data_IF_697786353962
#
_entry.id   IF_697786353962
#
_cell.length_a   1.000
_cell.length_b   1.000
_cell.length_c   1.000
_cell.angle_alpha   90.00
_cell.angle_beta   90.00
_cell.angle_gamma   90.00
#
_symmetry.space_group_name_H-M   'P 1'
#
loop_
_entity.id
_entity.type
_entity.pdbx_description
1 polymer ?
#
# COMPACT_ATOMS: atom_id res chain seq x y z
N UNK A 1 3.48 -45.92 3.94
CA UNK A 1 2.99 -47.52 4.05
C UNK A 1 2.13 -47.46 3.15
N UNK A 2 2.65 -49.45 2.42
CA UNK A 2 1.79 -49.33 1.31
C UNK A 2 0.70 -50.26 1.57
N UNK A 3 -0.61 -50.56 1.41
CA UNK A 3 -1.84 -51.04 1.65
C UNK A 3 -2.00 -51.98 0.51
N UNK A 4 -2.32 -53.43 0.26
CA UNK A 4 -2.65 -54.27 -0.73
C UNK A 4 -3.22 -55.49 -0.40
N UNK A 5 -4.06 -56.04 -1.29
CA UNK A 5 -5.14 -57.17 -0.90
C UNK A 5 -3.98 -57.92 -1.91
N UNK A 6 -3.62 -58.99 -1.10
CA UNK A 6 -3.06 -60.98 -2.19
C UNK A 6 -4.16 -61.52 -1.50
N UNK A 7 -3.73 -62.26 -2.66
CA UNK A 7 -4.51 -63.94 -2.40
C UNK A 7 -3.92 -65.01 -1.97
N UNK A 8 -3.90 -65.29 -0.89
CA UNK A 8 -3.47 -66.25 -0.26
C UNK A 8 -4.05 -67.66 -0.26
N UNK A 9 -3.33 -68.88 -0.69
CA UNK A 9 -3.87 -70.01 -1.14
C UNK A 9 -3.82 -70.68 0.33
N UNK A 10 -4.94 -71.00 1.12
CA UNK A 10 -5.16 -71.62 2.34
C UNK A 10 -4.73 -73.22 2.13
N UNK A 11 -4.63 -74.43 3.18
CA UNK A 11 -4.68 -75.52 3.39
C UNK A 11 -5.83 -76.54 2.67
N UNK A 12 -6.96 -76.00 2.51
CA UNK A 12 -7.68 -76.40 2.01
C UNK A 12 -7.81 -76.09 0.73
N UNK A 13 -7.01 -75.78 -0.14
CA UNK A 13 -7.01 -75.45 -1.71
C UNK A 13 -7.88 -74.25 -2.14
N UNK A 14 -8.61 -73.32 -0.94
CA UNK A 14 -9.50 -72.40 -1.56
C UNK A 14 -8.03 -70.95 -1.82
N UNK A 15 -8.77 -70.01 -2.34
CA UNK A 15 -8.13 -68.83 -2.35
C UNK A 15 -8.59 -67.96 -1.83
N UNK A 16 -8.10 -66.75 -0.76
CA UNK A 16 -8.45 -65.91 0.17
C UNK A 16 -7.75 -64.55 0.05
N UNK A 17 -8.51 -63.70 0.18
CA UNK A 17 -7.95 -62.12 -0.47
C UNK A 17 -7.97 -61.66 1.52
N UNK A 18 -6.47 -61.36 1.24
CA UNK A 18 -5.78 -61.05 3.32
C UNK A 18 -4.88 -59.60 2.41
N UNK A 19 -5.09 -57.89 3.15
CA UNK A 19 -4.87 -57.48 3.46
C UNK A 19 -3.53 -57.32 4.30
N UNK A 20 -2.71 -56.48 3.67
CA UNK A 20 -0.90 -56.51 4.38
C UNK A 20 -0.99 -54.83 4.05
N UNK A 21 0.00 -54.19 5.19
CA UNK A 21 0.48 -53.31 5.20
C UNK A 21 2.19 -53.65 5.11
N UNK A 22 3.01 -53.33 4.40
CA UNK A 22 4.03 -53.08 4.47
C UNK A 22 4.46 -51.69 4.92
N UNK A 23 5.08 -51.01 6.12
CA UNK A 23 6.26 -50.05 6.10
C UNK A 23 7.35 -50.24 5.65
N UNK A 24 6.90 -48.41 4.92
CA UNK A 24 8.09 -47.92 4.44
C UNK A 24 9.61 -47.67 4.83
N UNK A 25 10.31 -48.22 4.74
CA UNK A 25 11.48 -48.00 5.65
C UNK A 25 12.16 -47.20 4.72
N UNK A 26 12.37 -46.22 3.66
CA UNK A 26 12.75 -45.71 3.13
C UNK A 26 12.22 -44.04 3.78
N UNK A 27 11.28 -44.00 3.97
CA UNK A 27 10.93 -42.75 5.03
C UNK A 27 11.00 -42.32 6.26
N UNK A 28 11.79 -43.31 6.74
CA UNK A 28 12.31 -43.26 8.79
C UNK A 28 13.71 -43.52 8.44
N UNK A 29 14.05 -43.40 9.74
CA UNK A 29 15.49 -43.51 10.38
C UNK A 29 15.97 -43.81 11.67
N UNK A 30 16.74 -45.01 11.85
CA UNK A 30 16.80 -45.19 13.08
C UNK A 30 17.53 -44.13 13.88
N UNK A 31 17.05 -43.66 14.98
CA UNK A 31 17.55 -43.17 16.07
C UNK A 31 18.00 -43.94 17.13
N UNK A 32 19.31 -44.31 17.58
CA UNK A 32 19.62 -44.95 18.47
C UNK A 32 20.56 -44.11 19.81
N UNK A 33 20.23 -44.18 21.03
CA UNK A 33 20.72 -43.81 22.40
C UNK A 33 20.92 -44.95 23.13
N UNK A 34 22.27 -45.13 23.72
CA UNK A 34 23.48 -45.81 24.13
C UNK A 34 23.45 -45.03 25.72
N UNK A 35 23.47 -45.97 27.23
CA UNK A 35 23.80 -45.35 27.76
C UNK A 35 24.34 -46.31 29.05
N UNK A 36 25.69 -45.73 29.38
CA UNK A 36 26.40 -47.08 30.05
C UNK A 36 26.28 -47.17 31.92
N UNK A 37 25.45 -47.41 32.63
CA UNK A 37 25.24 -47.38 34.14
C UNK A 37 26.85 -47.58 34.65
N UNK A 38 27.31 -46.69 35.65
CA UNK A 38 27.91 -46.87 36.86
C UNK A 38 28.78 -48.21 37.21
N UNK A 39 27.69 -49.67 36.51
CA UNK A 39 28.34 -51.11 36.88
C UNK A 39 29.03 -51.58 35.56
N UNK A 40 29.20 -50.84 34.07
CA UNK A 40 29.88 -51.07 33.12
C UNK A 40 28.53 -51.95 32.41
N UNK A 41 26.69 -51.40 32.47
CA UNK A 41 26.22 -52.32 31.66
C UNK A 41 25.57 -51.07 31.07
N UNK A 42 25.46 -51.61 29.46
CA UNK A 42 25.00 -50.68 28.44
C UNK A 42 23.33 -50.95 28.10
N UNK A 43 22.50 -49.64 28.49
CA UNK A 43 21.00 -49.75 28.28
C UNK A 43 21.10 -48.88 26.30
N UNK A 44 20.58 -49.50 25.66
CA UNK A 44 20.33 -49.03 24.11
C UNK A 44 18.61 -49.12 24.03
N UNK A 45 18.66 -48.02 23.25
CA UNK A 45 16.82 -47.66 22.87
C UNK A 45 17.37 -47.59 21.42
N UNK A 46 16.72 -47.82 20.61
CA UNK A 46 16.40 -47.67 19.15
C UNK A 46 14.81 -47.30 18.40
N UNK A 47 14.87 -46.01 18.17
CA UNK A 47 13.59 -45.54 17.47
C UNK A 47 13.56 -45.74 16.24
N UNK A 48 12.44 -45.72 14.82
CA UNK A 48 12.34 -45.17 14.07
C UNK A 48 11.61 -43.88 14.26
N UNK A 49 12.70 -42.82 14.05
CA UNK A 49 11.66 -41.50 13.29
C UNK A 49 11.64 -41.51 11.68
N UNK A 50 11.05 -40.00 11.50
CA UNK A 50 10.62 -39.90 10.45
C UNK A 50 11.95 -39.37 10.11
N UNK A 51 11.90 -39.65 8.44
CA UNK A 51 13.23 -38.46 7.69
C UNK A 51 12.48 -37.22 7.13
N UNK A 52 11.69 -36.51 8.02
CA UNK A 52 11.54 -34.82 7.53
C UNK A 52 12.51 -34.16 7.18
N UNK A 53 13.61 -34.07 6.43
CA UNK A 53 14.55 -33.41 6.11
C UNK A 53 15.17 -31.91 6.33
N UNK A 54 13.85 -31.38 7.59
CA UNK A 54 14.27 -30.18 8.05
C UNK A 54 15.13 -30.12 8.80
N UNK A 55 15.47 -28.86 9.36
CA UNK A 55 16.57 -28.16 10.03
C UNK A 55 15.86 -28.63 11.66
N UNK A 56 16.19 -29.02 12.72
CA UNK A 56 16.54 -29.45 14.12
C UNK A 56 17.60 -28.58 15.00
N UNK A 57 16.43 -28.04 15.93
CA UNK A 57 17.53 -27.44 17.07
C UNK A 57 17.19 -28.34 18.42
N UNK A 58 18.94 -28.24 18.23
CA UNK A 58 19.14 -29.72 19.02
C UNK A 58 19.00 -29.14 20.69
N UNK A 59 18.50 -29.17 21.91
CA UNK A 59 18.38 -28.78 23.13
C UNK A 59 18.98 -29.80 24.22
N UNK A 60 19.78 -30.03 24.79
CA UNK A 60 19.86 -30.50 26.34
C UNK A 60 19.69 -29.56 27.67
N UNK A 61 18.75 -30.11 28.39
CA UNK A 61 18.33 -29.82 29.60
C UNK A 61 17.96 -30.32 31.26
N UNK A 62 18.40 -29.79 32.29
CA UNK A 62 18.51 -30.86 33.29
C UNK A 62 17.36 -29.75 34.56
N UNK A 63 17.21 -29.80 34.99
CA UNK A 63 16.61 -29.60 36.86
C UNK A 63 16.54 -30.51 37.91
N UNK A 64 16.11 -29.51 38.84
CA UNK A 64 15.86 -30.28 40.25
C UNK A 64 15.28 -29.17 40.96
N UNK A 65 14.38 -30.06 41.47
CA UNK A 65 12.99 -29.82 42.67
C UNK A 65 13.38 -29.68 44.28
N UNK A 66 12.10 -30.56 44.66
CA UNK A 66 13.08 -31.28 46.26
C UNK A 66 13.96 -31.86 45.99
N UNK A 67 13.61 -33.17 45.37
CA UNK A 67 15.53 -34.21 44.60
C UNK A 67 15.93 -33.04 44.26
N UNK A 68 17.38 -33.63 44.34
CA UNK A 68 18.05 -33.13 44.13
C UNK A 68 19.28 -34.04 43.24
N UNK A 69 20.31 -33.36 42.76
CA UNK A 69 21.72 -34.31 42.14
C UNK A 69 22.35 -33.84 40.47
N UNK A 70 23.73 -34.06 41.38
CA UNK A 70 24.79 -33.07 40.29
C UNK A 70 24.21 -33.57 38.87
N UNK A 71 23.56 -32.80 37.97
CA UNK A 71 23.40 -33.12 36.64
C UNK A 71 24.54 -32.17 36.01
N UNK A 72 25.34 -33.03 34.94
CA UNK A 72 26.13 -32.34 34.33
C UNK A 72 26.80 -32.96 33.13
N UNK A 73 26.64 -32.62 31.93
CA UNK A 73 27.12 -33.46 30.54
C UNK A 73 27.91 -33.10 30.04
N UNK A 74 29.37 -33.70 29.91
CA UNK A 74 30.66 -33.49 28.96
C UNK A 74 30.08 -33.29 27.59
N UNK A 75 30.72 -32.56 26.79
CA UNK A 75 30.22 -33.17 25.51
C UNK A 75 31.79 -33.71 24.89
N UNK A 76 31.99 -34.49 23.83
CA UNK A 76 33.20 -34.89 23.63
C UNK A 76 33.23 -34.69 22.19
N UNK A 77 32.24 -35.10 21.50
CA UNK A 77 31.96 -34.55 20.05
C UNK A 77 30.30 -34.25 19.80
N UNK A 78 30.26 -33.75 18.99
CA UNK A 78 29.13 -33.34 18.12
C UNK A 78 29.12 -32.95 16.87
N UNK A 79 28.80 -34.49 15.85
CA UNK A 79 28.36 -34.31 14.69
C UNK A 79 27.44 -34.09 13.87
N UNK A 80 27.30 -32.92 13.18
CA UNK A 80 25.97 -33.05 12.19
C UNK A 80 25.93 -32.11 11.01
N UNK A 81 25.23 -32.51 10.00
CA UNK A 81 25.06 -31.81 8.89
C UNK A 81 24.33 -30.19 8.87
N UNK A 82 25.24 -29.13 8.89
CA UNK A 82 24.53 -27.94 8.80
C UNK A 82 23.25 -27.73 7.78
N UNK A 83 22.62 -27.40 8.07
CA UNK A 83 21.11 -27.24 7.06
C UNK A 83 21.81 -26.17 6.22
N UNK A 84 20.80 -26.23 4.81
CA UNK A 84 21.20 -25.10 3.73
C UNK A 84 19.65 -24.76 3.97
N UNK A 85 19.73 -23.19 3.88
CA UNK A 85 18.25 -22.73 3.82
C UNK A 85 18.31 -21.45 3.27
N UNK A 86 17.32 -20.79 2.97
CA UNK A 86 17.24 -19.84 2.81
C UNK A 86 16.59 -18.46 3.62
N UNK A 87 16.31 -16.87 3.17
CA UNK A 87 15.69 -16.22 4.40
C UNK A 87 14.93 -15.79 3.38
N UNK A 88 13.67 -15.53 3.73
CA UNK A 88 12.46 -14.52 2.87
C UNK A 88 12.10 -13.15 3.87
N UNK A 89 12.03 -12.52 3.11
CA UNK A 89 11.31 -10.90 3.54
C UNK A 89 10.45 -10.46 2.54
N UNK A 90 9.18 -9.73 4.04
CA UNK A 90 8.86 -8.69 2.74
C UNK A 90 8.95 -7.32 3.72
N UNK A 91 8.87 -6.61 2.21
CA UNK A 91 9.11 -4.92 2.91
C UNK A 91 8.21 -4.21 1.78
N UNK A 92 8.18 -3.10 2.61
CA UNK A 92 7.62 -1.71 1.76
C UNK A 92 8.90 -0.98 0.77
N UNK A 93 8.11 -0.18 -0.17
CA UNK A 93 8.87 0.64 -1.34
C UNK A 93 10.35 1.26 -0.82
N UNK A 94 10.19 1.46 1.04
CA UNK A 94 11.54 2.05 1.03
C UNK A 94 12.13 1.30 2.06
N UNK A 95 12.04 -0.05 2.13
CA UNK A 95 13.29 -1.43 2.45
C UNK A 95 12.30 -1.77 3.73
N UNK A 96 11.93 -1.41 4.57
CA UNK A 96 11.51 -1.48 5.69
C UNK A 96 10.84 -2.61 5.68
N UNK A 97 11.13 -3.51 6.60
CA UNK A 97 10.31 -5.03 6.82
C UNK A 97 9.43 -4.66 7.05
N UNK A 98 8.07 -5.73 6.67
CA UNK A 98 6.72 -5.58 7.09
C UNK A 98 6.48 -6.80 7.69
N UNK A 99 7.25 -8.14 7.16
CA UNK A 99 7.04 -9.44 7.68
C UNK A 99 7.97 -10.40 7.19
N UNK A 100 8.50 -11.74 7.85
CA UNK A 100 9.20 -12.68 7.31
C UNK A 100 8.04 -13.93 7.28
N UNK A 101 8.43 -15.55 7.21
CA UNK A 101 8.50 -16.52 6.85
C UNK A 101 8.82 -17.39 6.70
N UNK A 102 8.78 -19.06 7.12
CA UNK A 102 9.19 -20.06 6.54
C UNK A 102 9.08 -19.94 5.16
N UNK A 103 10.57 -20.79 4.88
CA UNK A 103 10.59 -20.98 3.53
C UNK A 103 10.28 -22.52 3.29
N UNK A 104 9.83 -22.87 2.09
CA UNK A 104 9.19 -24.58 2.01
C UNK A 104 10.65 -24.96 1.58
N UNK A 105 10.65 -26.17 1.81
CA UNK A 105 11.92 -27.16 1.31
C UNK A 105 11.10 -28.52 1.03
N UNK A 106 10.59 -29.04 0.12
CA UNK A 106 10.07 -30.00 -0.61
C UNK A 106 10.97 -31.18 -0.12
N UNK A 107 12.67 -31.22 -0.59
CA UNK A 107 13.41 -31.96 -0.01
C UNK A 107 13.69 -32.14 1.91
N UNK A 108 13.77 -31.26 1.94
CA UNK A 108 14.19 -31.00 3.12
C UNK A 108 15.14 -29.88 3.29
N UNK A 109 15.97 -28.99 4.22
CA UNK A 109 17.05 -27.93 4.03
C UNK A 109 18.03 -28.45 3.91
N UNK A 110 18.12 -28.56 2.79
CA UNK A 110 19.76 -29.76 2.93
C UNK A 110 20.46 -29.58 1.27
N UNK A 111 21.89 -29.59 0.87
CA UNK A 111 22.34 -29.50 -0.15
C UNK A 111 21.87 -29.89 -1.88
N UNK A 112 21.64 -29.24 -2.66
CA UNK A 112 21.22 -29.89 -4.05
C UNK A 112 19.30 -30.09 -3.42
N UNK A 113 18.90 -30.08 -2.67
CA UNK A 113 17.63 -29.76 -2.11
C UNK A 113 16.84 -28.41 -2.75
N UNK A 114 15.60 -28.56 -3.39
CA UNK A 114 14.68 -27.37 -3.82
C UNK A 114 14.02 -26.70 -2.51
N UNK A 115 13.75 -25.13 -2.72
CA UNK A 115 13.31 -24.37 -1.95
C UNK A 115 12.24 -23.60 -2.68
N UNK A 116 11.19 -23.29 -2.05
CA UNK A 116 9.99 -22.49 -2.50
C UNK A 116 9.07 -21.37 -1.59
N UNK A 117 9.29 -19.98 -2.36
CA UNK A 117 8.40 -19.49 -1.48
C UNK A 117 7.45 -18.53 -1.97
N UNK A 118 6.67 -18.07 -1.15
CA UNK A 118 5.37 -17.69 -1.90
C UNK A 118 4.82 -16.11 -1.25
N UNK A 119 3.99 -14.86 -2.61
CA UNK A 119 3.74 -13.97 -1.94
C UNK A 119 3.17 -14.24 -0.76
N UNK A 120 2.83 -12.98 0.14
CA UNK A 120 1.92 -13.06 1.10
C UNK A 120 0.63 -11.91 1.19
N UNK A 121 -0.69 -12.29 1.34
CA UNK A 121 -1.73 -11.35 1.47
C UNK A 121 -1.32 -10.16 3.03
N UNK A 122 -1.10 -9.44 3.04
CA UNK A 122 -0.51 -8.37 3.96
C UNK A 122 -1.62 -7.27 3.58
N UNK A 123 -2.80 -6.91 4.81
CA UNK A 123 -3.56 -6.07 5.17
C UNK A 123 -2.99 -4.94 5.00
N UNK A 124 -4.08 -3.74 4.03
CA UNK A 124 -3.51 -2.55 3.71
C UNK A 124 -1.80 -2.26 2.56
N UNK A 125 -1.70 -3.68 1.75
CA UNK A 125 -0.06 -3.99 1.57
C UNK A 125 -0.76 -4.40 0.00
N UNK A 126 0.19 -3.85 -1.44
CA UNK A 126 -0.49 -4.43 -2.50
C UNK A 126 1.32 -5.49 -2.97
N UNK A 127 1.34 -6.24 -3.52
CA UNK A 127 2.96 -6.89 -4.08
C UNK A 127 2.89 -6.10 -5.39
N UNK A 128 3.66 -5.58 -5.03
CA UNK A 128 4.93 -4.67 -6.98
C UNK A 128 5.36 -5.47 -7.62
N UNK A 129 6.75 -5.80 -6.64
CA UNK A 129 7.89 -6.56 -7.75
C UNK A 129 8.54 -7.00 -6.48
N UNK A 130 9.29 -8.43 -7.00
CA UNK A 130 10.54 -8.52 -6.35
C UNK A 130 11.61 -7.67 -6.36
N UNK A 131 12.51 -7.65 -5.20
CA UNK A 131 13.84 -6.74 -4.93
C UNK A 131 14.47 -6.53 -6.09
N UNK A 132 14.51 -5.53 -6.61
CA UNK A 132 15.62 -5.76 -7.95
C UNK A 132 16.47 -4.15 -7.71
N UNK A 133 16.71 -3.22 -6.47
CA UNK A 133 17.47 -2.15 -6.03
C UNK A 133 17.87 -2.08 -4.90
N UNK A 134 19.06 -1.12 -4.89
CA UNK A 134 19.89 -1.24 -3.40
C UNK A 134 19.01 -0.69 -2.50
N UNK A 135 17.91 0.33 -2.43
CA UNK A 135 16.79 0.37 -1.29
C UNK A 135 15.94 -0.77 -0.69
N UNK A 136 15.36 -1.22 -1.57
CA UNK A 136 14.63 -3.08 -1.42
C UNK A 136 15.04 -3.88 -1.04
N UNK A 137 16.51 -4.08 -1.56
CA UNK A 137 17.28 -5.19 -1.54
C UNK A 137 17.67 -5.77 -3.04
N UNK A 138 18.69 -6.67 -3.32
CA UNK A 138 18.20 -7.29 -4.74
C UNK A 138 18.00 -9.19 -4.33
N UNK A 139 16.93 -9.27 -5.03
CA UNK A 139 16.27 -10.49 -4.02
C UNK A 139 16.63 -11.89 -5.08
N UNK A 140 16.86 -13.01 -4.07
CA UNK A 140 17.23 -14.26 -5.41
C UNK A 140 15.77 -14.45 -5.68
N UNK A 141 15.74 -15.59 -6.69
CA UNK A 141 14.31 -15.59 -7.51
C UNK A 141 13.78 -16.68 -6.09
N UNK A 142 12.19 -16.44 -6.48
CA UNK A 142 10.98 -17.06 -5.99
C UNK A 142 11.74 -18.37 -4.72
N UNK A 143 11.88 -19.20 -6.01
CA UNK A 143 11.83 -20.66 -6.38
C UNK A 143 13.36 -21.36 -6.65
N UNK A 144 14.04 -22.50 -6.13
CA UNK A 144 15.26 -22.91 -6.65
C UNK A 144 16.00 -23.60 -5.97
N UNK A 145 17.38 -23.61 -5.99
CA UNK A 145 17.80 -24.76 -5.63
C UNK A 145 19.27 -24.35 -4.29
N UNK A 146 19.09 -25.31 -3.48
CA UNK A 146 20.17 -24.54 -2.14
C UNK A 146 21.69 -25.46 -2.65
N UNK A 147 22.34 -24.54 -3.20
CA UNK A 147 23.75 -24.82 -3.34
C UNK A 147 24.70 -24.96 -2.46
N UNK A 148 24.32 -24.41 -1.27
CA UNK A 148 25.70 -24.73 -0.26
C UNK A 148 24.99 -24.82 1.58
N UNK A 149 25.78 -25.06 2.21
CA UNK A 149 25.06 -25.26 3.79
C UNK A 149 24.75 -24.66 4.22
N UNK A 150 24.13 -23.75 5.25
CA UNK A 150 24.19 -22.15 5.82
C UNK A 150 23.02 -21.27 5.20
N UNK A 151 23.58 -20.24 5.05
CA UNK A 151 22.50 -19.17 4.11
C UNK A 151 22.83 -19.12 2.83
N UNK A 152 21.90 -19.59 2.09
CA UNK A 152 22.30 -19.74 0.58
C UNK A 152 21.99 -17.97 -0.11
N UNK A 153 21.22 -17.13 0.58
CA UNK A 153 20.32 -15.78 0.29
C UNK A 153 18.90 -15.74 0.55
N UNK A 154 18.90 -14.34 0.25
CA UNK A 154 17.18 -14.01 0.64
C UNK A 154 16.50 -13.61 -0.43
N UNK A 155 15.30 -14.40 -0.29
CA UNK A 155 14.09 -13.94 -1.59
C UNK A 155 13.37 -12.50 -0.66
N UNK A 156 13.10 -11.92 -1.57
CA UNK A 156 12.34 -10.04 -1.17
C UNK A 156 11.20 -10.19 -1.53
N UNK A 157 9.97 -10.05 -1.22
CA UNK A 157 8.90 -9.31 -2.12
C UNK A 157 8.65 -8.16 -1.39
N UNK A 158 8.05 -7.38 -2.33
CA UNK A 158 8.27 -5.88 -2.68
C UNK A 158 6.59 -5.33 -2.37
N UNK A 159 6.38 -4.82 -1.57
CA UNK A 159 4.46 -4.20 -1.51
C UNK A 159 4.56 -2.51 -1.55
N UNK A 160 4.00 -2.05 -2.13
CA UNK A 160 2.81 -0.53 -1.91
C UNK A 160 2.42 -0.67 -0.92
N UNK A 161 1.98 0.25 0.33
CA UNK A 161 0.87 0.39 0.81
C UNK A 161 -0.26 0.59 -0.27
N UNK A 162 -1.63 -0.16 0.26
CA UNK A 162 -2.35 -0.57 -0.72
C UNK A 162 -3.48 0.63 -0.42
N UNK A 163 -3.63 1.57 -0.41
CA UNK A 163 -4.55 2.81 -0.04
C UNK A 163 -5.70 2.80 -0.88
N UNK A 164 -6.33 1.87 -1.67
CA UNK A 164 -7.50 2.20 -2.15
C UNK A 164 -8.91 1.20 -1.20
N UNK A 165 -8.31 0.52 -0.19
CA UNK A 165 -9.02 -0.07 1.02
C UNK A 165 -9.56 0.91 1.86
N UNK A 166 -8.70 2.43 2.09
CA UNK A 166 -8.94 3.48 2.49
C UNK A 166 -9.79 4.74 1.77
N UNK A 167 -10.02 4.81 0.46
CA UNK A 167 -10.19 5.53 -0.28
C UNK A 167 -11.67 5.44 -0.65
N UNK A 168 -12.66 6.33 -0.47
CA UNK A 168 -13.92 6.68 -0.62
C UNK A 168 -14.13 7.69 -1.84
N UNK A 169 -15.06 6.99 -3.14
CA UNK A 169 -15.59 8.15 -3.98
C UNK A 169 -16.90 8.41 -3.60
N UNK A 170 -17.08 9.66 -4.64
CA UNK A 170 -18.42 10.23 -4.92
C UNK A 170 -18.73 11.06 -6.04
N UNK A 171 -19.28 10.52 -6.91
CA UNK A 171 -19.85 10.89 -8.30
C UNK A 171 -20.84 12.33 -8.23
N UNK A 172 -20.91 13.07 -8.40
CA UNK A 172 -22.03 14.27 -8.63
C UNK A 172 -22.30 14.47 -9.73
N UNK A 173 -23.52 14.90 -10.42
CA UNK A 173 -23.57 14.90 -11.58
C UNK A 173 -24.68 16.58 -11.40
N UNK A 174 -24.88 17.27 -12.70
CA UNK A 174 -25.82 18.50 -12.71
C UNK A 174 -26.48 17.93 -13.96
N UNK A 175 -28.03 18.13 -14.00
CA UNK A 175 -28.62 18.39 -15.07
C UNK A 175 -29.79 19.30 -15.43
N UNK A 176 -29.82 20.08 -16.36
CA UNK A 176 -30.76 21.48 -16.06
C UNK A 176 -31.93 20.79 -17.28
N UNK A 177 -33.07 20.87 -17.10
CA UNK A 177 -34.24 20.99 -17.65
C UNK A 177 -34.88 22.14 -18.55
N UNK A 178 -35.52 22.09 -19.85
CA UNK A 178 -36.25 23.54 -19.85
C UNK A 178 -37.41 23.08 -20.39
N UNK A 179 -38.67 23.79 -19.30
CA UNK A 179 -39.65 23.17 -19.57
C UNK A 179 -40.74 24.39 -20.14
N UNK A 180 -41.76 24.42 -20.38
CA UNK A 180 -42.76 24.70 -20.17
C UNK A 180 -43.95 24.96 -19.22
N UNK A 181 -45.16 25.33 -19.31
CA UNK A 181 -46.44 25.66 -18.21
C UNK A 181 -46.74 23.99 -18.18
N UNK A 182 -47.04 23.49 -19.49
CA UNK A 182 -47.62 21.90 -19.61
C UNK A 182 -46.72 21.01 -19.12
N UNK A 183 -45.46 21.24 -18.57
CA UNK A 183 -44.18 20.60 -18.05
C UNK A 183 -43.37 19.70 -19.30
N UNK A 184 -43.77 20.06 -20.49
CA UNK A 184 -43.16 19.40 -21.68
C UNK A 184 -41.67 20.04 -21.97
N UNK A 185 -40.67 19.41 -22.46
CA UNK A 185 -39.25 19.98 -22.94
C UNK A 185 -39.47 20.82 -23.85
N UNK A 186 -38.87 22.31 -24.06
CA UNK A 186 -38.90 22.64 -24.75
C UNK A 186 -37.23 23.25 -25.84
N UNK A 187 -36.95 23.18 -25.21
CA UNK A 187 -34.94 22.72 -25.39
C UNK A 187 -34.02 21.81 -24.90
N UNK A 188 -33.51 21.09 -25.06
CA UNK A 188 -32.49 20.01 -25.48
C UNK A 188 -32.12 20.38 -23.42
N UNK A 189 -32.39 19.47 -22.84
CA UNK A 189 -31.72 19.67 -21.39
C UNK A 189 -29.83 19.27 -21.50
N UNK A 190 -29.32 20.56 -20.15
CA UNK A 190 -28.26 20.57 -20.55
C UNK A 190 -27.30 18.97 -19.22
N UNK A 191 -26.39 18.93 -19.20
CA UNK A 191 -25.96 18.17 -18.73
C UNK A 191 -23.68 18.14 -18.46
N UNK A 192 -23.79 18.89 -16.89
CA UNK A 192 -22.51 18.80 -17.20
C UNK A 192 -21.74 18.01 -17.10
N UNK A 193 -19.86 18.54 -16.78
CA UNK A 193 -18.97 17.54 -16.93
C UNK A 193 -19.38 16.90 -15.74
N UNK A 194 -19.87 16.11 -14.73
CA UNK A 194 -19.79 15.51 -13.24
C UNK A 194 -18.46 15.86 -12.12
N UNK A 195 -18.55 16.29 -11.13
CA UNK A 195 -17.44 16.35 -10.14
C UNK A 195 -17.40 15.11 -9.51
N UNK A 196 -16.35 14.35 -9.79
CA UNK A 196 -16.09 13.51 -8.92
C UNK A 196 -14.86 14.04 -7.50
N UNK A 197 -15.57 13.55 -5.94
CA UNK A 197 -14.84 13.72 -5.00
C UNK A 197 -14.22 12.29 -4.41
N UNK A 198 -13.29 12.22 -3.98
CA UNK A 198 -12.32 11.21 -2.94
C UNK A 198 -12.28 11.64 -1.69
N UNK A 199 -12.06 10.75 -0.86
CA UNK A 199 -11.70 11.18 0.73
C UNK A 199 -11.31 9.92 1.04
N UNK A 200 -9.83 9.96 1.42
CA UNK A 200 -8.74 9.58 1.86
C UNK A 200 -8.89 9.10 3.21
N UNK A 201 -8.87 7.89 3.91
CA UNK A 201 -8.59 7.73 5.57
C UNK A 201 -6.94 7.08 5.49
N UNK A 202 -6.07 8.07 6.56
CA UNK A 202 -4.80 7.53 6.61
C UNK A 202 -5.00 6.72 7.79
N UNK A 203 -4.52 5.42 7.43
CA UNK A 203 -4.15 4.29 8.39
C UNK A 203 -3.77 4.57 9.50
N UNK A 204 -3.03 5.12 9.42
CA UNK A 204 -1.52 5.58 10.69
C UNK A 204 -1.94 6.38 11.88
N UNK A 205 -2.72 7.33 11.17
CA UNK A 205 -3.87 8.29 12.46
C UNK A 205 -5.37 8.28 12.41
N UNK A 206 -6.11 7.69 11.16
CA UNK A 206 -7.50 7.85 11.05
C UNK A 206 -7.60 9.07 10.57
N UNK A 207 -7.21 9.98 10.64
CA UNK A 207 -7.54 11.68 9.94
C UNK A 207 -8.07 11.39 8.49
N UNK A 208 -8.42 12.29 7.81
CA UNK A 208 -9.63 12.17 6.43
C UNK A 208 -8.59 13.15 5.61
N UNK A 209 -8.53 13.33 4.08
CA UNK A 209 -7.98 14.14 3.11
C UNK A 209 -9.35 13.93 2.66
N UNK A 210 -9.83 15.28 1.65
CA UNK A 210 -10.61 15.50 0.45
C UNK A 210 -10.42 15.81 -0.44
N UNK A 211 -10.52 15.15 -1.29
CA UNK A 211 -10.19 15.63 -2.87
C UNK A 211 -11.27 16.10 -4.12
N UNK A 212 -11.23 16.55 -5.20
CA UNK A 212 -12.02 16.21 -5.98
C UNK A 212 -11.63 16.93 -7.73
N UNK A 213 -12.42 16.17 -8.30
CA UNK A 213 -11.81 16.29 -9.59
C UNK A 213 -12.42 16.50 -10.94
N UNK A 214 -12.71 16.75 -12.01
CA UNK A 214 -13.76 17.01 -13.00
C UNK A 214 -13.94 15.75 -14.01
N UNK A 215 -15.03 15.57 -14.25
CA UNK A 215 -15.12 13.55 -14.71
C UNK A 215 -15.46 12.96 -13.79
N UNK A 216 -15.91 11.69 -14.39
CA UNK A 216 -16.47 10.59 -13.70
C UNK A 216 -14.91 9.68 -13.80
N UNK A 217 -14.02 9.92 -12.15
CA UNK A 217 -12.70 9.74 -12.14
C UNK A 217 -12.75 8.00 -11.75
N UNK A 218 -11.93 6.79 -11.70
CA UNK A 218 -11.69 6.35 -10.56
C UNK A 218 -10.14 6.51 -9.76
N UNK A 219 -9.70 5.87 -8.48
CA UNK A 219 -8.76 6.01 -7.65
C UNK A 219 -8.40 4.62 -8.22
N UNK A 220 -6.95 4.85 -8.97
CA UNK A 220 -6.04 3.75 -9.80
C UNK A 220 -4.83 3.33 -8.57
N UNK A 221 -4.21 4.93 -8.17
CA UNK A 221 -3.04 5.07 -7.15
C UNK A 221 -3.04 6.11 -6.15
N UNK A 222 -2.84 5.88 -4.98
CA UNK A 222 -2.45 7.44 -3.99
C UNK A 222 -0.88 6.82 -3.42
N UNK A 223 0.09 7.68 -3.23
CA UNK A 223 1.26 7.93 -3.13
C UNK A 223 1.65 7.42 -1.45
N UNK A 224 2.71 6.85 -1.42
CA UNK A 224 3.26 6.72 -0.01
C UNK A 224 3.15 7.82 1.20
N UNK A 225 2.46 8.84 0.67
CA UNK A 225 1.64 9.84 1.93
C UNK A 225 0.33 10.20 2.11
N UNK A 226 -0.48 8.97 1.35
CA UNK A 226 -1.93 8.79 0.71
C UNK A 226 -2.61 9.74 -0.07
N UNK A 227 -1.88 10.47 -0.87
CA UNK A 227 -2.46 11.72 -1.35
C UNK A 227 -2.45 10.74 -3.20
N UNK A 228 -3.56 11.51 -4.03
CA UNK A 228 -3.51 10.45 -5.31
C UNK A 228 -2.85 11.10 -5.85
N UNK A 229 -2.60 10.19 -7.07
CA UNK A 229 -0.87 10.78 -8.08
C UNK A 229 -2.11 11.17 -9.03
N UNK A 230 -0.95 12.37 -9.95
CA UNK A 230 -1.46 13.12 -11.06
C UNK A 230 -1.41 12.83 -12.21
N UNK A 231 -2.23 12.27 -13.22
CA UNK A 231 -1.61 11.33 -14.31
C UNK A 231 -1.90 12.42 -15.56
N UNK A 232 -1.73 11.70 -16.36
CA UNK A 232 -1.58 12.52 -17.54
C UNK A 232 -3.31 13.15 -18.10
N UNK A 233 -4.18 12.28 -17.50
CA UNK A 233 -5.95 12.37 -18.10
C UNK A 233 -6.49 12.39 -16.53
N UNK A 234 -6.26 12.68 -15.34
CA UNK A 234 -6.52 13.13 -13.89
C UNK A 234 -6.08 13.95 -13.37
N UNK A 235 -6.51 14.94 -12.76
CA UNK A 235 -6.18 15.70 -11.74
C UNK A 235 -6.98 16.09 -10.73
N UNK A 236 -6.27 15.30 -9.19
CA UNK A 236 -6.92 16.10 -8.32
C UNK A 236 -6.58 16.86 -7.88
N UNK A 237 -7.60 17.88 -7.00
CA UNK A 237 -7.09 19.22 -6.33
C UNK A 237 -7.52 19.29 -4.56
N UNK A 238 -6.51 19.52 -3.89
CA UNK A 238 -7.27 19.26 -2.49
C UNK A 238 -8.28 20.20 -1.99
N UNK A 239 -9.48 19.92 -1.33
CA UNK A 239 -10.39 20.80 -1.27
C UNK A 239 -11.94 19.68 -0.89
N UNK A 240 -13.02 20.48 -0.14
CA UNK A 240 -14.21 19.33 0.42
C UNK A 240 -15.39 19.80 -0.34
N UNK A 241 -15.46 20.84 -0.88
CA UNK A 241 -16.13 21.84 -1.98
C UNK A 241 -15.87 21.70 -3.63
N UNK A 242 -16.48 21.84 -4.57
CA UNK A 242 -16.30 22.08 -5.51
C UNK A 242 -17.27 23.14 -6.52
N UNK A 243 -17.42 23.68 -8.04
CA UNK A 243 -18.69 24.59 -8.37
C UNK A 243 -19.02 24.10 -9.56
N UNK A 244 -20.40 23.30 -9.73
CA UNK A 244 -20.03 23.92 -11.62
C UNK A 244 -20.13 25.31 -11.67
N UNK A 245 -19.78 25.19 -13.29
CA UNK A 245 -20.15 26.63 -13.99
C UNK A 245 -21.57 26.94 -14.22
N UNK A 246 -21.20 28.16 -14.21
CA UNK A 246 -22.57 29.08 -14.78
C UNK A 246 -23.01 28.64 -16.20
N UNK A 247 -24.43 28.37 -16.53
CA UNK A 247 -25.39 27.70 -17.56
C UNK A 247 -25.78 28.98 -18.16
N UNK A 248 -25.87 29.81 -18.93
CA UNK A 248 -26.94 30.52 -19.61
C UNK A 248 -28.00 29.87 -20.17
N UNK A 249 -29.32 30.17 -19.85
CA UNK A 249 -30.67 29.77 -20.46
C UNK A 249 -30.88 29.92 -22.13
N UNK A 250 -30.95 28.87 -22.38
CA UNK A 250 -31.54 28.65 -24.19
C UNK A 250 -32.36 29.95 -24.29
N UNK A 251 -32.13 30.92 -25.34
CA UNK A 251 -33.55 31.16 -26.24
C UNK A 251 -34.42 30.61 -26.69
N UNK A 252 -35.14 30.33 -26.38
CA UNK A 252 -36.09 29.35 -27.29
C UNK A 252 -37.53 30.53 -27.66
N UNK A 253 -37.40 30.50 -29.17
CA UNK A 253 -38.54 30.96 -29.95
C UNK A 253 -39.96 31.33 -29.20
N UNK A 254 -40.70 32.46 -28.90
CA UNK A 254 -42.09 32.68 -28.36
C UNK A 254 -41.96 32.12 -27.30
N UNK A 255 -40.92 31.77 -26.26
CA UNK A 255 -41.33 31.49 -25.14
C UNK A 255 -40.47 32.67 -24.21
N UNK A 256 -40.38 32.95 -23.19
CA UNK A 256 -39.34 33.44 -22.01
C UNK A 256 -39.75 33.08 -20.78
N UNK A 257 -38.29 32.28 -19.82
CA UNK A 257 -37.83 31.72 -18.62
C UNK A 257 -38.87 33.01 -17.86
N UNK A 258 -39.50 32.23 -16.79
CA UNK A 258 -40.38 32.85 -15.58
C UNK A 258 -39.51 32.11 -14.47
N UNK A 259 -39.39 31.16 -13.98
CA UNK A 259 -38.69 30.64 -12.85
C UNK A 259 -37.67 29.64 -13.18
N UNK A 260 -36.85 29.20 -11.87
CA UNK A 260 -36.42 28.05 -11.74
C UNK A 260 -36.05 27.87 -10.20
N UNK A 261 -35.80 26.86 -10.27
CA UNK A 261 -36.11 26.17 -8.84
C UNK A 261 -34.28 26.01 -8.36
N UNK A 262 -33.47 26.30 -9.11
CA UNK A 262 -31.36 26.62 -8.87
C UNK A 262 -31.26 27.99 -8.48
N UNK A 263 -30.08 27.13 -7.13
CA UNK A 263 -30.19 28.28 -5.76
C UNK A 263 -29.53 29.40 -6.80
N UNK A 264 -29.38 30.73 -6.17
CA UNK A 264 -28.35 31.44 -6.13
C UNK A 264 -28.98 32.01 -8.04
N UNK A 265 -29.37 31.49 -8.51
CA UNK A 265 -29.71 31.48 -10.40
C UNK A 265 -30.54 32.69 -10.56
N UNK A 266 -30.80 33.21 -12.05
CA UNK A 266 -32.09 34.00 -12.36
C UNK A 266 -32.20 33.27 -14.07
N UNK A 267 -33.14 34.71 -14.63
CA UNK A 267 -33.86 34.00 -15.25
C UNK A 267 -33.46 33.76 -16.86
N UNK A 268 -31.41 34.46 -16.22
CA UNK A 268 -31.16 34.49 -17.85
C UNK A 268 -30.12 33.41 -17.70
N UNK A 269 -29.67 32.88 -17.00
CA UNK A 269 -28.61 32.07 -16.78
C UNK A 269 -28.88 31.15 -15.11
N UNK A 270 -28.68 30.20 -15.16
CA UNK A 270 -28.61 29.00 -13.89
C UNK A 270 -26.69 29.47 -13.32
N UNK A 271 -26.87 29.96 -12.20
CA UNK A 271 -25.76 30.51 -11.48
C UNK A 271 -24.70 29.15 -10.83
N UNK A 272 -23.31 29.45 -10.65
CA UNK A 272 -22.53 28.25 -10.46
C UNK A 272 -22.76 27.67 -9.14
N UNK A 273 -23.61 25.67 -9.40
CA UNK A 273 -23.80 25.55 -8.29
C UNK A 273 -23.03 24.62 -7.50
N UNK A 274 -22.41 24.75 -6.32
CA UNK A 274 -21.16 24.50 -4.90
C UNK A 274 -22.01 23.19 -4.44
N UNK A 275 -21.18 22.28 -4.53
CA UNK A 275 -21.24 20.89 -4.27
C UNK A 275 -20.20 20.49 -3.37
N UNK A 276 -20.32 19.25 -2.58
CA UNK A 276 -19.67 18.49 -1.76
C UNK A 276 -19.61 17.20 -1.79
N UNK A 277 -18.69 16.34 -0.67
CA UNK A 277 -19.35 14.82 -0.84
C UNK A 277 -20.45 14.39 0.12
N UNK A 278 -21.34 15.66 0.36
CA UNK A 278 -22.65 14.78 0.53
C UNK A 278 -23.73 15.26 0.33
N UNK A 279 -23.69 16.20 -0.88
CA UNK A 279 -24.19 17.06 -2.09
C UNK A 279 -25.18 15.58 -2.81
N UNK A 280 -26.43 15.32 -3.02
CA UNK A 280 -27.18 14.67 -3.86
C UNK A 280 -26.48 15.41 -5.35
N UNK A 281 -26.73 14.55 -6.43
CA UNK A 281 -26.83 14.73 -7.80
C UNK A 281 -28.07 15.93 -7.79
N UNK A 282 -28.01 17.04 -8.66
CA UNK A 282 -28.56 18.16 -9.08
C UNK A 282 -29.70 17.71 -10.12
N UNK A 283 -30.59 18.02 -10.01
CA UNK A 283 -31.52 18.16 -11.16
C UNK A 283 -32.48 18.87 -11.20
N UNK A 284 -32.39 19.62 -11.67
CA UNK A 284 -33.09 21.66 -12.30
C UNK A 284 -33.60 21.81 -12.76
N UNK A 285 -34.29 22.98 -12.78
CA UNK A 285 -35.82 22.90 -13.64
C UNK A 285 -35.59 24.92 -14.24
N UNK A 286 -35.40 24.97 -14.97
CA UNK A 286 -35.87 26.36 -15.66
C UNK A 286 -37.13 26.62 -16.87
N UNK A 287 -38.76 26.36 -15.84
CA UNK A 287 -39.72 27.09 -16.37
C UNK A 287 -40.02 28.39 -17.41
N UNK A 288 -40.60 28.00 -18.55
CA UNK A 288 -40.84 28.86 -19.85
C UNK A 288 -42.44 29.54 -19.77
N UNK A 289 -42.57 30.62 -20.09
CA UNK A 289 -44.45 31.00 -20.23
C UNK A 289 -44.24 31.59 -22.06
N UNK A 290 -45.23 30.77 -22.88
CA UNK A 290 -45.49 31.28 -23.91
C UNK A 290 -45.33 33.19 -23.67
N UNK A 291 -44.72 33.70 -24.94
CA UNK A 291 -44.37 34.58 -25.10
C UNK A 291 -45.60 35.03 -26.25
N UNK A 292 -47.30 35.67 -25.52
CA UNK A 292 -47.92 35.86 -26.73
C UNK A 292 -47.97 37.12 -26.85
N UNK A 293 -47.65 36.99 -28.60
CA UNK A 293 -47.02 37.96 -29.60
C UNK A 293 -48.80 38.75 -29.44
N UNK A 294 -49.08 40.06 -29.06
CA UNK A 294 -49.82 40.83 -29.01
C UNK A 294 -50.66 40.57 -30.48
N UNK A 295 -51.71 39.92 -30.48
CA UNK A 295 -51.86 39.93 -32.34
C UNK A 295 -52.52 41.49 -32.59
N UNK A 296 -51.96 41.92 -33.75
CA UNK A 296 -51.53 43.39 -34.50
C UNK A 296 -53.12 43.37 -34.13
N UNK A 297 -54.19 44.29 -33.00
CA UNK A 297 -54.97 45.41 -33.46
C UNK A 297 -53.90 46.13 -34.50
N UNK A 298 -54.51 46.43 -35.77
CA UNK A 298 -54.16 46.97 -36.93
C UNK A 298 -54.48 48.58 -36.58
N UNK A 299 -53.68 49.61 -36.25
CA UNK A 299 -54.07 51.01 -35.52
C UNK A 299 -55.03 51.64 -37.21
N UNK A 300 -55.78 52.23 -36.68
CA UNK A 300 -57.03 52.56 -37.48
C UNK A 300 -55.84 53.75 -38.53
N UNK A 301 -56.48 53.67 -39.74
CA UNK A 301 -55.12 54.23 -40.75
C UNK A 301 -55.32 55.94 -40.49
N UNK A 302 -54.00 56.39 -40.21
CA UNK A 302 -53.80 57.93 -39.84
C UNK A 302 -54.47 58.62 -40.90
N UNK A 303 -55.04 59.92 -41.15
CA UNK A 303 -55.32 60.65 -42.53
C UNK A 303 -54.02 61.00 -43.32
N UNK A 304 -53.93 61.35 -44.38
CA UNK A 304 -52.75 61.97 -45.47
C UNK A 304 -53.23 63.69 -44.69
N UNK A 305 -51.71 63.80 -44.08
CA UNK A 305 -51.30 64.73 -43.94
C UNK A 305 -51.65 66.06 -45.71
N UNK A 306 -52.08 67.07 -44.96
CA UNK A 306 -52.58 68.04 -46.23
C UNK A 306 -50.96 68.59 -46.76
N UNK A 307 -50.83 69.11 -47.98
CA UNK A 307 -49.38 69.40 -48.33
C UNK A 307 -49.15 70.76 -47.85
N UNK A 308 -47.90 71.15 -47.13
CA UNK A 308 -47.13 72.09 -47.18
C UNK A 308 -46.81 72.99 -48.02
N UNK A 309 -47.60 74.47 -48.09
CA UNK A 309 -46.90 75.18 -49.29
C UNK A 309 -45.13 75.58 -49.06
N UNK A 310 -44.48 76.20 -50.01
CA UNK A 310 -43.49 76.30 -49.91
C UNK A 310 -42.74 77.80 -49.18
N UNK A 311 -41.76 77.53 -48.12
CA UNK A 311 -41.15 78.85 -47.36
C UNK A 311 -40.74 79.56 -48.40
N UNK A 312 -40.54 80.66 -47.63
CA UNK A 312 -39.59 81.80 -48.50
C UNK A 312 -38.27 81.88 -47.96
N UNK A 313 -37.03 82.29 -48.72
CA UNK A 313 -35.79 82.00 -48.61
C UNK A 313 -34.99 82.85 -47.60
N UNK A 314 -34.29 82.93 -46.37
CA UNK A 314 -34.10 84.06 -45.44
C UNK A 314 -32.15 84.22 -45.66
N UNK A 315 -32.18 85.24 -45.59
CA UNK A 315 -30.72 85.79 -45.57
C UNK A 315 -29.83 85.92 -44.90
N UNK A 316 -28.39 85.28 -44.96
CA UNK A 316 -27.22 84.67 -43.97
C UNK A 316 -26.63 85.61 -43.02
N UNK A 317 -26.44 85.29 -42.07
CA UNK A 317 -25.50 85.72 -41.24
C UNK A 317 -24.16 85.30 -41.23
N UNK A 318 -23.27 85.53 -41.35
CA UNK A 318 -21.28 85.65 -41.31
C UNK A 318 -21.11 84.54 -40.24
N UNK A 319 -20.43 83.52 -40.45
CA UNK A 319 -19.46 82.68 -39.78
C UNK A 319 -18.29 83.68 -39.27
N UNK A 320 -17.43 83.34 -38.36
CA UNK A 320 -15.99 83.99 -37.36
C UNK A 320 -15.33 83.32 -38.13
N UNK A 321 -13.69 84.67 -38.23
CA UNK A 321 -12.48 83.75 -38.91
C UNK A 321 -11.81 82.74 -37.82
N UNK A 322 -11.54 81.09 -38.98
CA UNK A 322 -10.57 80.27 -37.70
C UNK A 322 -9.37 80.70 -37.08
N UNK A 323 -9.27 80.63 -36.14
CA UNK A 323 -7.79 80.65 -35.44
C UNK A 323 -6.77 78.99 -35.80
N UNK A 324 -5.13 79.36 -36.04
CA UNK A 324 -4.59 78.71 -36.67
C UNK A 324 -4.05 77.46 -36.03
N UNK A 325 -3.65 76.07 -36.25
CA UNK A 325 -3.26 75.22 -35.48
C UNK A 325 -1.88 74.97 -34.89
N UNK A 326 -1.78 74.55 -33.55
CA UNK A 326 -0.86 73.87 -33.08
C UNK A 326 0.24 72.93 -33.66
N UNK A 327 1.34 72.82 -34.15
CA UNK A 327 1.94 71.55 -34.51
C UNK A 327 2.12 70.43 -33.72
N UNK A 328 2.05 69.16 -33.86
CA UNK A 328 2.51 67.72 -33.23
C UNK A 328 4.36 67.83 -33.20
N UNK A 329 4.95 67.99 -32.51
CA UNK A 329 6.01 67.98 -32.10
C UNK A 329 6.38 66.39 -31.95
N UNK A 330 7.41 65.79 -32.31
CA UNK A 330 8.21 64.61 -33.14
C UNK A 330 8.23 63.65 -31.92
N UNK A 331 8.20 62.39 -31.95
CA UNK A 331 8.24 61.08 -31.15
C UNK A 331 9.60 61.10 -30.79
N UNK A 332 10.24 60.95 -29.59
CA UNK A 332 11.42 60.48 -29.28
C UNK A 332 11.71 59.39 -29.36
N UNK A 333 12.61 58.72 -29.55
CA UNK A 333 13.67 57.48 -29.66
C UNK A 333 13.59 56.57 -28.09
N UNK A 334 13.02 55.31 -27.97
CA UNK A 334 13.12 54.98 -26.64
C UNK A 334 14.68 54.23 -26.24
N UNK A 335 14.87 54.29 -25.44
CA UNK A 335 15.84 54.70 -24.18
C UNK A 335 16.20 52.64 -24.30
N UNK A 336 17.36 52.08 -24.00
CA UNK A 336 17.92 50.71 -23.84
C UNK A 336 17.41 50.20 -22.39
N UNK A 337 16.71 49.16 -22.01
CA UNK A 337 16.72 48.58 -20.28
C UNK A 337 17.73 48.42 -20.20
N UNK A 338 17.70 48.33 -18.88
CA UNK A 338 18.92 47.95 -17.74
C UNK A 338 18.78 46.82 -17.24
N UNK A 339 19.80 46.14 -17.07
CA UNK A 339 19.31 44.55 -16.14
C UNK A 339 19.95 44.46 -14.60
N UNK A 340 18.88 44.39 -13.72
CA UNK A 340 19.09 44.06 -12.65
C UNK A 340 20.01 42.91 -12.10
N UNK A 341 20.91 42.95 -11.14
CA UNK A 341 22.25 41.80 -10.38
C UNK A 341 22.14 41.80 -9.18
N UNK A 342 21.97 39.84 -9.28
CA UNK A 342 22.35 39.03 -7.87
C UNK A 342 21.01 39.33 -6.67
N UNK A 343 21.04 38.35 -5.54
CA UNK A 343 22.07 37.34 -5.23
C UNK A 343 21.27 36.21 -4.91
N UNK A 344 22.03 35.11 -5.39
CA UNK A 344 22.19 33.65 -5.34
C UNK A 344 23.05 33.46 -3.92
N UNK A 345 22.92 32.64 -2.96
CA UNK A 345 22.95 32.41 -1.90
C UNK A 345 23.73 30.91 -1.31
N UNK A 346 25.25 30.56 -1.57
CA UNK A 346 25.66 29.33 -0.81
C UNK A 346 25.48 27.81 -0.98
N UNK A 347 26.39 27.46 -2.08
CA UNK A 347 26.78 25.44 -1.51
C UNK A 347 27.93 25.19 -0.66
N UNK A 348 27.87 24.17 -0.11
CA UNK A 348 29.68 23.32 -0.43
C UNK A 348 30.99 23.91 0.02
N UNK A 349 31.71 23.25 1.19
CA UNK A 349 32.75 23.36 1.36
C UNK A 349 33.93 22.49 0.52
N UNK A 350 35.07 22.72 0.16
CA UNK A 350 35.89 21.57 -0.12
C UNK A 350 36.62 21.32 0.63
N UNK A 351 37.42 20.23 0.94
CA UNK A 351 38.55 20.11 2.08
C UNK A 351 39.60 19.94 0.87
N UNK A 352 40.88 20.48 1.36
CA UNK A 352 42.13 20.53 0.29
C UNK A 352 42.78 19.22 0.66
N UNK A 353 43.78 19.03 0.25
CA UNK A 353 44.94 17.97 0.03
C UNK A 353 46.56 18.90 -0.61
N UNK A 354 47.39 17.66 0.00
CA UNK A 354 48.74 17.55 -0.38
C UNK A 354 49.44 18.49 0.62
N UNK A 355 50.77 18.21 1.31
CA UNK A 355 51.93 16.56 1.13
C UNK A 355 52.58 16.92 1.89
N UNK A 356 54.08 16.63 1.99
CA UNK A 356 54.61 14.75 1.66
C UNK A 356 55.37 14.19 2.97
N UNK A 357 55.74 12.94 2.49
CA UNK A 357 57.43 12.60 2.80
C UNK A 357 57.75 11.87 4.33
N UNK A 358 57.77 10.69 3.56
CA UNK A 358 59.43 9.66 3.78
C UNK A 358 60.01 9.29 5.29
N UNK A 359 59.77 8.08 5.75
CA UNK A 359 60.91 7.43 6.46
C UNK A 359 60.43 6.13 6.91
N UNK A 360 61.59 5.27 7.45
CA UNK A 360 62.11 4.45 7.05
C UNK A 360 62.27 3.25 7.42
N UNK A 361 62.80 1.89 6.70
CA UNK A 361 63.26 0.65 7.14
C UNK A 361 64.65 0.28 7.61
N UNK A 362 64.37 -0.65 8.28
CA UNK A 362 65.38 -1.90 8.13
C UNK A 362 64.71 -3.52 8.91
N UNK A 363 65.18 -4.47 8.88
CA UNK A 363 65.48 -5.62 7.58
C UNK A 363 66.36 -6.96 8.09
N UNK A 364 65.67 -7.63 7.82
CA UNK A 364 66.05 -9.39 7.99
C UNK A 364 64.92 -10.24 8.06
N UNK A 365 65.43 -11.43 7.37
CA UNK A 365 65.87 -11.89 6.42
C UNK A 365 66.66 -13.14 7.26
N UNK A 366 67.02 -14.46 7.11
CA UNK A 366 66.39 -15.64 6.47
C UNK A 366 65.09 -16.24 6.76
N UNK A 367 65.17 -17.68 7.03
CA UNK A 367 65.16 -18.78 5.42
C UNK A 367 63.70 -19.60 5.62
N UNK A 368 64.08 -20.36 4.55
CA UNK A 368 62.73 -20.92 3.78
C UNK A 368 62.57 -22.94 4.12
N UNK A 369 61.47 -23.27 4.44
CA UNK A 369 60.84 -24.90 4.10
C UNK A 369 60.10 -24.85 3.97
N UNK A 370 59.28 -25.78 3.05
CA UNK A 370 58.22 -26.15 2.81
C UNK A 370 57.85 -27.47 3.46
N UNK A 371 56.40 -27.41 4.32
CA UNK A 371 56.01 -28.56 4.29
C UNK A 371 54.42 -28.32 4.63
N UNK A 372 53.54 -28.92 4.57
CA UNK A 372 52.00 -29.12 4.75
C UNK A 372 51.31 -29.55 5.39
N UNK A 373 50.42 -28.89 6.70
CA UNK A 373 49.60 -29.23 7.28
C UNK A 373 48.83 -27.92 7.38
N UNK A 374 47.13 -28.19 7.46
CA UNK A 374 46.32 -27.30 7.93
C UNK A 374 45.71 -27.23 9.41
N UNK A 375 46.86 -26.21 9.63
CA UNK A 375 45.65 -25.73 11.12
C UNK A 375 46.09 -24.11 11.07
N UNK A 376 45.40 -23.78 11.71
CA UNK A 376 45.08 -22.23 12.45
C UNK A 376 44.27 -21.85 12.30
N UNK A 377 43.28 -21.54 13.83
CA UNK A 377 43.66 -20.66 15.00
C UNK A 377 42.83 -21.52 16.01
N UNK A 378 43.54 -22.10 17.37
CA UNK A 378 42.63 -21.89 18.74
C UNK A 378 42.80 -20.78 19.47
N UNK A 379 41.63 -20.03 19.36
CA UNK A 379 41.75 -18.56 19.95
C UNK A 379 41.25 -18.86 21.25
N UNK A 380 41.88 -18.54 22.14
CA UNK A 380 42.12 -18.21 23.46
C UNK A 380 40.93 -17.49 23.82
N UNK A 381 39.70 -18.01 24.62
CA UNK A 381 38.49 -16.75 25.13
C UNK A 381 38.96 -16.28 26.20
N UNK A 382 39.56 -14.80 25.94
CA UNK A 382 39.47 -13.75 27.58
C UNK A 382 38.32 -13.98 28.10
N UNK A 383 38.33 -14.11 29.80
CA UNK A 383 37.31 -13.54 30.09
C UNK A 383 36.04 -12.55 29.90
N UNK A 384 34.93 -12.92 29.05
CA UNK A 384 33.79 -11.61 28.64
C UNK A 384 32.86 -12.30 28.73
N UNK A 385 31.60 -12.02 29.43
CA UNK A 385 30.17 -12.64 29.80
C UNK A 385 29.04 -12.30 28.44
N UNK A 386 29.65 -13.03 27.44
CA UNK A 386 28.43 -13.59 26.53
C UNK A 386 27.17 -14.01 26.79
N UNK A 387 26.11 -13.22 26.42
CA UNK A 387 24.46 -13.26 26.58
C UNK A 387 23.89 -13.69 25.63
N UNK A 388 23.32 -14.84 25.45
CA UNK A 388 22.83 -15.52 24.13
C UNK A 388 21.60 -14.84 24.24
N UNK A 389 21.16 -14.88 22.75
CA UNK A 389 19.37 -14.38 21.98
C UNK A 389 18.79 -15.26 22.65
N UNK A 390 18.08 -14.88 23.60
CA UNK A 390 16.59 -15.28 23.97
C UNK A 390 15.30 -14.98 23.60
N UNK A 391 14.64 -16.01 23.23
CA UNK A 391 13.15 -15.21 22.75
C UNK A 391 12.01 -14.58 23.76
N UNK A 392 12.35 -13.46 23.76
CA UNK A 392 11.00 -12.92 23.64
C UNK A 392 10.34 -12.79 25.35
N UNK A 393 10.67 -13.22 26.10
CA UNK A 393 9.96 -12.96 27.80
C UNK A 393 9.65 -11.15 28.02
N UNK A 394 8.07 -11.27 28.39
CA UNK A 394 8.25 -9.70 28.65
C UNK A 394 7.84 -9.42 30.36
N UNK A 395 9.10 -8.70 30.47
CA UNK A 395 9.41 -8.75 31.96
C UNK A 395 8.36 -7.52 32.24
N UNK A 396 7.47 -7.95 33.33
CA UNK A 396 6.40 -8.16 34.16
C UNK A 396 7.39 -7.49 35.42
N UNK A 397 7.60 -6.02 35.65
CA UNK A 397 7.72 -6.12 36.65
C UNK A 397 6.72 -5.84 37.88
N UNK A 398 6.80 -6.74 38.74
CA UNK A 398 5.68 -6.93 40.14
C UNK A 398 5.51 -5.98 40.87
N UNK A 399 4.74 -5.36 41.05
CA UNK A 399 4.75 -4.09 41.87
C UNK A 399 3.84 -4.83 43.34
N UNK A 400 4.49 -4.81 44.74
CA UNK A 400 3.99 -5.46 45.59
C UNK A 400 3.26 -4.94 46.49
N UNK A 401 2.06 -5.12 46.31
CA UNK A 401 0.66 -4.52 47.02
C UNK A 401 -0.18 -5.46 46.64
N UNK A 402 -0.68 -6.43 46.55
CA UNK A 402 -2.52 -7.07 46.15
C UNK A 402 -1.99 -8.33 46.70
N UNK A 403 -2.31 -9.13 47.79
CA UNK A 403 -2.64 -10.40 48.06
C UNK A 403 -3.88 -9.86 49.17
N UNK A 404 -4.98 -10.11 49.04
CA UNK A 404 -5.98 -10.45 50.03
C UNK A 404 -7.51 -11.36 49.46
N UNK A 405 -7.90 -12.22 49.31
CA UNK A 405 -9.08 -12.46 49.10
C UNK A 405 -9.76 -12.06 47.42
N UNK A 406 -10.69 -13.41 46.88
CA UNK A 406 -11.88 -14.29 47.29
C UNK A 406 -11.47 -15.23 47.03
N UNK A 407 -12.04 -16.49 47.56
CA UNK A 407 -12.49 -17.92 47.29
C UNK A 407 -14.16 -17.64 47.08
N UNK A 408 -14.22 -17.81 45.93
CA UNK A 408 -15.79 -18.11 45.39
C UNK A 408 -15.54 -18.29 43.91
N UNK A 409 -16.21 -19.68 43.66
CA UNK A 409 -16.63 -20.12 42.27
C UNK A 409 -16.87 -21.37 41.75
N UNK A 410 -17.38 -22.50 42.62
CA UNK A 410 -17.84 -23.75 42.54
C UNK A 410 -19.21 -23.94 43.10
N UNK A 411 -19.91 -23.36 42.29
CA UNK A 411 -21.83 -24.18 42.27
C UNK A 411 -22.62 -23.93 41.11
N UNK A 412 -23.04 -25.06 40.24
CA UNK A 412 -23.65 -24.28 39.44
C UNK A 412 -23.66 -25.43 37.98
N UNK A 413 -24.08 -26.92 38.60
CA UNK A 413 -24.37 -27.31 37.36
C UNK A 413 -25.33 -29.14 38.09
N UNK A 414 -26.59 -29.10 37.68
CA UNK A 414 -27.40 -29.96 38.94
C UNK A 414 -28.20 -31.08 37.86
N UNK A 415 -27.82 -32.13 37.04
CA UNK A 415 -28.45 -32.80 37.08
C UNK A 415 -28.56 -34.42 37.46
N UNK A 416 -29.24 -35.09 37.90
CA UNK A 416 -29.31 -35.90 38.96
C UNK A 416 -30.70 -37.58 38.52
N UNK A 417 -30.21 -38.30 37.79
CA UNK A 417 -30.74 -40.17 37.98
C UNK A 417 -29.82 -40.79 37.52
N UNK A 418 -30.27 -42.15 38.19
CA UNK A 418 -30.25 -42.64 39.44
C UNK A 418 -30.77 -44.42 38.92
N UNK A 419 -29.68 -44.35 40.42
CA UNK A 419 -29.94 -46.11 40.75
C UNK A 419 -29.33 -47.13 39.71
N UNK A 420 -28.98 -48.28 39.82
CA UNK A 420 -28.98 -49.32 40.60
C UNK A 420 -27.95 -50.15 41.34
N UNK A 421 -28.27 -50.71 42.28
CA UNK A 421 -27.67 -51.85 43.19
C UNK A 421 -27.84 -53.19 42.96
N UNK A 422 -27.36 -54.31 43.39
CA UNK A 422 -26.81 -54.76 44.62
C UNK A 422 -26.27 -54.05 44.86
#
# INVERSE_FOLDING_TARGET
MTTTDQQIKAIDGHAYDRWWAQTDFNSVQALQVTYEETNGHVLTWTKLAPVDRQAFAMVVSASTGGAKNLQQFKLESFDFQQAATMNVQYVDLNGRQLAQATVNYPDGAVVNGTYATSQLDISGYHFVNMGDNPTTGISSPANGYLNRVGDNGTVIYVYDQNPVDYATTRVVHEMIHYLNEQQQVIAPSYQAQPITFLQVKYPTNGSISTYYSLGNNEVLLLNTAGQPLVTSTVRWIPGEASTFSPVTNPNVQGYQAVSTDALNSNLSEIAAQMVTTTSKDLDLTVYYQSVIASTMIPDKPSEPAEPVLPQIPIIPSTPVKPTPLVVPTTPAMPTKPVVPSRPSRLDQMAVSTKHPTRGQQPKRVIVSTIRSRSQHPVTTLTDKQVTLPQTNENVATVNWWAWILVIGGWLGSLVWWRRSRP
#
